data_IF_195002119794
#
_entry.id   IF_195002119794
#
_cell.length_a   1.000
_cell.length_b   1.000
_cell.length_c   1.000
_cell.angle_alpha   90.00
_cell.angle_beta   90.00
_cell.angle_gamma   90.00
#
_symmetry.space_group_name_H-M   'P 1'
#
loop_
_entity.id
_entity.type
_entity.pdbx_description
1 polymer ?
#
# COMPACT_ATOMS: atom_id res chain seq x y z
N UNK A 1 -7.54 26.77 8.91
CA UNK A 1 -6.65 26.70 7.77
C UNK A 1 -5.52 26.77 8.41
N UNK A 2 -5.09 25.09 8.19
CA UNK A 2 -4.26 24.29 8.95
C UNK A 2 -2.62 25.25 8.46
N UNK A 3 -1.99 25.20 9.51
CA UNK A 3 -0.27 25.85 9.23
C UNK A 3 0.21 24.44 8.59
N UNK A 4 1.65 25.35 7.59
CA UNK A 4 2.15 24.83 6.97
C UNK A 4 2.93 23.46 7.73
N UNK A 5 3.32 22.52 7.04
CA UNK A 5 3.83 21.75 7.55
C UNK A 5 5.47 20.81 7.31
N UNK A 6 6.52 20.95 8.35
CA UNK A 6 7.41 21.00 8.01
C UNK A 6 7.95 19.95 7.28
N UNK A 7 8.47 19.60 6.18
CA UNK A 7 8.99 18.59 5.72
C UNK A 7 10.30 18.08 5.54
N UNK A 8 10.62 17.02 5.81
CA UNK A 8 12.11 16.24 5.31
C UNK A 8 12.28 14.89 5.98
N UNK A 9 13.56 14.84 5.35
CA UNK A 9 14.25 13.12 5.03
C UNK A 9 13.26 12.37 3.86
N UNK A 10 13.65 12.12 2.87
CA UNK A 10 13.12 10.62 2.45
C UNK A 10 13.76 9.32 3.26
N UNK A 11 12.31 9.31 4.13
CA UNK A 11 12.71 8.09 4.63
C UNK A 11 12.11 6.13 4.34
N UNK A 12 11.76 6.24 3.57
CA UNK A 12 11.46 4.86 2.49
C UNK A 12 10.16 5.56 1.20
N UNK A 13 10.95 4.71 0.04
CA UNK A 13 10.20 4.41 -1.23
C UNK A 13 9.31 3.19 -0.99
N UNK A 14 8.47 2.87 -1.90
CA UNK A 14 8.13 1.72 -2.12
C UNK A 14 8.01 1.65 -3.56
N UNK A 15 8.14 0.82 -4.39
CA UNK A 15 7.94 0.39 -5.84
C UNK A 15 7.52 -0.50 -5.98
N UNK A 16 5.79 -0.79 -6.40
CA UNK A 16 4.63 -1.73 -6.48
C UNK A 16 4.63 -1.71 -8.05
N UNK A 17 5.57 -2.65 -8.45
CA UNK A 17 4.67 -3.46 -9.69
C UNK A 17 3.67 -3.57 -9.46
N UNK A 18 2.85 -2.77 -10.98
CA UNK A 18 1.59 -2.93 -11.04
C UNK A 18 0.93 -4.63 -12.04
N UNK A 19 1.70 -5.11 -12.34
CA UNK A 19 1.99 -6.53 -13.73
C UNK A 19 1.68 -7.29 -12.29
N UNK A 20 2.52 -7.22 -11.09
CA UNK A 20 3.31 -8.64 -10.27
C UNK A 20 2.47 -8.37 -9.14
N UNK A 21 1.72 -7.02 -8.82
CA UNK A 21 1.79 -6.83 -7.06
C UNK A 21 3.03 -6.52 -6.26
N UNK A 22 4.26 -7.27 -6.80
CA UNK A 22 5.33 -7.15 -5.88
C UNK A 22 5.46 -5.45 -5.40
N UNK A 23 6.20 -6.05 -4.40
CA UNK A 23 6.45 -4.68 -3.81
C UNK A 23 7.78 -4.98 -3.42
N UNK A 24 8.55 -3.76 -3.73
CA UNK A 24 9.95 -3.54 -3.32
C UNK A 24 10.19 -1.98 -2.76
N UNK A 25 10.90 -2.30 -1.88
CA UNK A 25 11.29 -0.60 -0.48
C UNK A 25 12.80 -0.36 -0.24
N UNK A 26 12.77 0.96 -0.72
CA UNK A 26 14.36 1.41 -0.28
C UNK A 26 13.99 1.81 0.63
N UNK A 27 15.07 2.55 1.48
CA UNK A 27 15.02 3.34 2.65
C UNK A 27 16.49 4.47 2.21
N UNK A 28 17.29 4.24 0.95
CA UNK A 28 17.98 4.77 1.31
C UNK A 28 18.31 5.96 0.23
N UNK A 29 16.78 6.33 -0.18
CA UNK A 29 16.79 7.37 -1.25
C UNK A 29 17.10 8.89 -1.01
N UNK A 30 18.60 9.36 -1.80
CA UNK A 30 19.15 10.21 -1.29
C UNK A 30 18.19 11.89 -1.65
N UNK A 31 17.69 11.71 -2.93
CA UNK A 31 17.13 12.62 -3.31
C UNK A 31 16.11 12.32 -4.44
N UNK A 32 14.53 13.17 -4.34
CA UNK A 32 13.98 12.81 -4.90
C UNK A 32 13.36 14.51 -6.02
N UNK A 33 14.19 14.66 -7.31
CA UNK A 33 12.53 15.28 -8.05
C UNK A 33 11.63 15.27 -8.82
N UNK A 34 10.73 16.13 -7.92
CA UNK A 34 9.32 15.73 -8.85
C UNK A 34 9.25 17.01 -9.88
N UNK A 35 8.28 17.02 -10.90
CA UNK A 35 8.43 17.82 -12.03
C UNK A 35 7.00 17.49 -12.14
N UNK A 36 6.28 18.66 -12.88
CA UNK A 36 4.56 18.57 -13.09
C UNK A 36 5.37 18.49 -14.75
N UNK A 37 4.71 17.33 -14.89
CA UNK A 37 4.49 17.35 -16.63
C UNK A 37 3.16 18.28 -17.32
N UNK A 38 3.58 19.11 -17.76
CA UNK A 38 1.89 20.02 -18.14
C UNK A 38 1.97 20.10 -20.02
N UNK A 39 0.32 19.96 -20.13
CA UNK A 39 -0.06 20.17 -21.22
C UNK A 39 -0.18 21.57 -21.57
N UNK A 40 0.53 22.30 -22.10
CA UNK A 40 0.64 23.38 -22.59
C UNK A 40 -0.21 24.51 -22.81
N UNK A 41 -0.92 25.53 -22.43
CA UNK A 41 -2.52 26.64 -22.50
C UNK A 41 -1.49 27.02 -23.97
N UNK A 42 -2.04 27.61 -24.70
CA UNK A 42 -2.12 28.66 -25.98
C UNK A 42 -2.64 30.21 -25.70
N UNK A 43 -1.67 30.90 -25.68
CA UNK A 43 -1.84 32.36 -25.71
C UNK A 43 -2.00 32.79 -27.24
N UNK A 44 -3.42 33.38 -28.21
CA UNK A 44 -3.15 33.76 -29.53
C UNK A 44 -3.85 35.57 -28.75
N UNK A 45 -2.45 36.47 -29.36
CA UNK A 45 -3.35 37.67 -29.52
C UNK A 45 -3.71 38.42 -30.87
N UNK A 46 -4.38 38.92 -31.04
CA UNK A 46 -5.43 39.60 -32.04
C UNK A 46 -4.49 40.78 -31.48
N UNK A 47 -3.70 41.35 -32.57
CA UNK A 47 -2.69 42.17 -32.43
C UNK A 47 -2.76 43.12 -33.81
N UNK A 48 -3.03 44.19 -34.08
CA UNK A 48 -3.40 45.22 -35.10
C UNK A 48 -2.40 46.59 -34.83
N UNK A 49 -1.38 46.41 -35.69
CA UNK A 49 -0.36 47.75 -35.55
C UNK A 49 -0.17 47.99 -34.20
N UNK A 50 -0.22 49.19 -33.21
CA UNK A 50 -0.10 49.20 -31.71
C UNK A 50 -1.33 49.20 -31.00
N UNK A 51 -2.07 48.07 -31.43
CA UNK A 51 -3.42 48.14 -30.48
C UNK A 51 -3.98 46.58 -30.65
N UNK A 52 -4.00 45.74 -29.06
CA UNK A 52 -4.58 44.85 -29.02
C UNK A 52 -6.29 44.89 -29.40
N UNK A 53 -6.55 43.78 -29.70
CA UNK A 53 -8.10 43.43 -29.86
C UNK A 53 -8.93 42.62 -29.01
N UNK A 54 -7.87 41.26 -28.66
CA UNK A 54 -8.33 40.18 -27.71
C UNK A 54 -6.78 39.75 -27.74
N UNK A 55 -7.46 38.80 -26.34
CA UNK A 55 -5.96 37.96 -26.29
C UNK A 55 -7.20 36.26 -25.89
N UNK A 56 -7.24 35.45 -26.38
CA UNK A 56 -7.55 33.91 -26.26
C UNK A 56 -6.81 33.10 -25.71
N UNK A 57 -6.41 32.07 -24.90
CA UNK A 57 -6.12 31.58 -23.40
C UNK A 57 -6.46 30.78 -23.00
N UNK A 58 -5.68 29.58 -22.97
CA UNK A 58 -5.98 28.27 -22.12
C UNK A 58 -5.49 27.92 -20.99
N UNK A 59 -5.84 27.36 -20.01
CA UNK A 59 -4.87 27.11 -18.81
C UNK A 59 -3.49 26.16 -19.61
N UNK A 60 -2.67 25.93 -18.28
CA UNK A 60 -1.68 24.28 -18.58
C UNK A 60 -2.61 23.92 -17.57
N UNK A 61 -2.86 22.36 -18.36
CA UNK A 61 -3.26 21.29 -17.73
C UNK A 61 -2.29 20.39 -17.06
N UNK A 62 -2.03 20.05 -15.80
CA UNK A 62 -1.10 19.07 -15.59
C UNK A 62 -1.87 17.37 -16.02
N UNK A 63 -0.94 16.97 -16.10
CA UNK A 63 -1.16 15.57 -17.26
C UNK A 63 -0.76 14.59 -16.50
N UNK A 64 0.66 14.63 -15.38
CA UNK A 64 1.15 13.75 -14.43
C UNK A 64 2.59 14.63 -14.17
N UNK A 65 3.41 13.20 -13.85
CA UNK A 65 4.32 13.94 -12.87
C UNK A 65 6.29 12.72 -13.62
N UNK A 66 6.78 14.04 -13.42
CA UNK A 66 8.10 13.39 -13.63
C UNK A 66 9.38 12.96 -12.95
N UNK A 67 9.88 11.93 -12.44
CA UNK A 67 9.83 11.85 -11.09
C UNK A 67 11.87 11.30 -11.14
N UNK A 68 11.99 11.97 -10.41
CA UNK A 68 13.77 11.45 -11.07
C UNK A 68 14.46 10.91 -9.71
N UNK A 69 15.01 9.98 -8.90
CA UNK A 69 15.51 9.67 -8.04
C UNK A 69 17.21 9.31 -7.78
N UNK A 70 17.75 9.56 -6.71
CA UNK A 70 18.98 9.35 -7.00
C UNK A 70 19.52 8.72 -5.35
N UNK A 71 20.24 7.35 -5.83
CA UNK A 71 20.70 6.81 -4.72
C UNK A 71 21.92 6.58 -4.59
N UNK A 72 22.34 6.25 -3.35
CA UNK A 72 24.01 6.16 -3.24
C UNK A 72 24.35 4.77 -3.01
N UNK A 73 23.05 3.49 -2.97
CA UNK A 73 23.25 2.28 -2.38
C UNK A 73 22.52 1.69 -3.82
N UNK A 74 23.41 1.02 -4.93
CA UNK A 74 22.35 0.09 -5.62
C UNK A 74 21.78 -0.94 -5.44
N UNK A 75 20.18 -0.55 -5.73
CA UNK A 75 19.27 -1.65 -5.67
C UNK A 75 19.19 -2.18 -7.08
N UNK A 76 19.14 -3.34 -6.79
CA UNK A 76 18.87 -4.46 -7.98
C UNK A 76 17.55 -4.39 -8.71
N UNK A 77 16.89 -4.48 -7.60
CA UNK A 77 15.25 -4.78 -7.85
C UNK A 77 14.64 -3.75 -8.65
N UNK A 78 15.02 -2.40 -8.07
CA UNK A 78 14.52 -0.97 -8.74
C UNK A 78 15.39 -0.84 -10.03
N UNK A 79 16.58 -1.53 -10.26
CA UNK A 79 16.93 -1.20 -11.61
C UNK A 79 16.49 -2.09 -12.13
N UNK A 80 15.89 -3.38 -12.05
CA UNK A 80 15.27 -3.88 -12.89
C UNK A 80 13.91 -3.69 -13.30
N UNK A 81 13.06 -3.33 -11.86
CA UNK A 81 11.87 -2.63 -12.59
C UNK A 81 12.08 -1.60 -13.21
N UNK A 82 12.58 -0.64 -13.13
CA UNK A 82 12.57 1.00 -14.12
C UNK A 82 13.37 0.70 -15.24
N UNK A 83 14.87 0.44 -15.53
CA UNK A 83 15.42 -0.25 -16.67
C UNK A 83 14.62 -0.98 -17.31
N UNK A 84 13.35 -1.73 -16.86
CA UNK A 84 13.24 -3.20 -17.98
C UNK A 84 14.02 -4.30 -18.30
N UNK A 85 15.26 -4.33 -16.95
CA UNK A 85 16.10 -5.74 -17.33
C UNK A 85 15.15 -6.67 -16.71
N UNK A 86 16.04 -7.97 -16.38
CA UNK A 86 15.81 -9.25 -15.72
C UNK A 86 16.63 -9.41 -15.15
N UNK A 87 16.45 -10.16 -13.76
CA UNK A 87 17.06 -10.73 -12.85
C UNK A 87 17.68 -12.38 -13.00
N UNK A 88 18.64 -12.72 -12.96
CA UNK A 88 19.01 -14.13 -13.03
C UNK A 88 19.86 -14.65 -12.24
N UNK A 89 19.41 -14.87 -10.61
CA UNK A 89 19.96 -15.75 -9.60
C UNK A 89 20.92 -14.43 -8.84
N UNK A 90 22.04 -13.66 -9.08
CA UNK A 90 22.26 -12.61 -8.56
C UNK A 90 22.99 -11.23 -9.95
N UNK A 91 22.33 -11.60 -11.42
CA UNK A 91 23.14 -11.23 -11.88
C UNK A 91 22.07 -9.99 -13.04
N UNK A 92 21.86 -8.99 -12.85
CA UNK A 92 21.18 -8.25 -13.85
C UNK A 92 21.56 -8.26 -15.43
N UNK A 93 20.23 -8.75 -15.78
CA UNK A 93 20.88 -8.30 -17.32
C UNK A 93 20.00 -7.54 -18.41
N UNK A 94 20.54 -6.58 -18.76
CA UNK A 94 19.73 -4.76 -19.67
C UNK A 94 18.96 -5.95 -20.44
N UNK A 95 18.46 -5.01 -21.49
CA UNK A 95 17.34 -5.74 -22.24
C UNK A 95 18.19 -5.45 -23.66
N UNK A 96 17.63 -6.22 -24.51
CA UNK A 96 18.16 -6.41 -25.68
C UNK A 96 18.65 -4.78 -26.38
N UNK A 97 19.50 -4.78 -26.92
CA UNK A 97 20.45 -3.25 -27.45
C UNK A 97 19.17 -3.10 -28.79
N UNK A 98 18.80 -1.78 -29.33
CA UNK A 98 17.95 -1.63 -30.19
C UNK A 98 16.33 -1.99 -30.02
N UNK A 99 16.02 -2.93 -29.41
CA UNK A 99 14.73 -3.05 -29.15
C UNK A 99 14.15 -1.86 -28.49
N UNK A 100 12.42 -1.62 -28.51
CA UNK A 100 11.56 -1.03 -27.60
C UNK A 100 11.30 -2.10 -26.62
N UNK A 101 11.28 -1.78 -25.15
CA UNK A 101 11.45 -2.33 -23.97
C UNK A 101 9.86 -2.29 -23.57
N UNK A 102 8.91 -3.28 -22.78
CA UNK A 102 7.98 -2.80 -23.01
C UNK A 102 7.93 -3.11 -21.08
N UNK A 103 7.89 -1.81 -20.49
CA UNK A 103 8.74 -2.21 -19.05
C UNK A 103 7.43 -1.79 -18.68
N UNK A 104 7.54 -2.79 -17.27
CA UNK A 104 6.19 -2.68 -16.15
C UNK A 104 5.65 -1.63 -15.66
N UNK A 105 4.47 -1.37 -15.92
CA UNK A 105 3.95 -0.30 -14.84
C UNK A 105 3.96 -0.29 -13.54
N UNK A 106 4.25 0.54 -12.67
CA UNK A 106 4.91 0.55 -11.20
C UNK A 106 3.75 1.90 -10.12
N UNK A 107 3.79 1.91 -8.94
CA UNK A 107 2.95 2.71 -8.42
C UNK A 107 4.47 3.08 -7.53
N UNK A 108 4.61 4.39 -7.69
CA UNK A 108 5.98 4.71 -6.50
C UNK A 108 5.01 5.39 -5.44
N UNK A 109 4.88 4.92 -4.32
CA UNK A 109 5.03 5.83 -2.25
C UNK A 109 6.09 6.14 -2.01
N UNK A 110 6.36 7.48 -1.71
CA UNK A 110 7.25 8.20 -1.22
C UNK A 110 7.21 8.76 0.02
N UNK A 111 7.88 8.19 1.47
CA UNK A 111 7.52 8.67 2.53
C UNK A 111 8.69 9.48 3.45
N UNK A 112 8.02 10.94 3.64
CA UNK A 112 8.65 11.73 4.21
C UNK A 112 8.40 12.28 5.90
N UNK A 113 9.31 13.14 6.63
CA UNK A 113 9.05 12.94 7.99
C UNK A 113 8.50 14.23 8.13
N UNK A 114 7.35 14.31 9.08
CA UNK A 114 7.16 15.65 9.72
C UNK A 114 7.70 16.28 10.91
N UNK A 115 8.34 17.53 10.84
CA UNK A 115 8.90 17.50 11.89
C UNK A 115 8.45 18.76 12.87
N UNK A 116 8.17 19.16 13.90
CA UNK A 116 7.79 19.86 14.83
C UNK A 116 9.44 20.27 15.47
N UNK A 117 10.19 21.24 14.97
CA UNK A 117 11.41 21.66 15.85
C UNK A 117 12.42 20.41 15.19
N UNK A 118 13.00 19.51 16.58
CA UNK A 118 13.66 18.84 16.66
C UNK A 118 12.87 17.59 16.12
N UNK A 119 11.33 17.23 16.47
CA UNK A 119 10.91 15.99 16.96
C UNK A 119 10.00 15.50 15.59
N UNK A 120 10.13 14.19 15.11
CA UNK A 120 9.04 13.52 14.09
C UNK A 120 7.64 13.68 14.94
N UNK A 121 6.77 14.41 14.14
CA UNK A 121 5.24 14.24 14.69
C UNK A 121 4.54 13.08 13.88
N UNK A 122 5.19 13.52 12.65
CA UNK A 122 4.17 12.34 11.62
C UNK A 122 5.08 11.84 10.56
N UNK A 123 4.26 11.73 9.33
CA UNK A 123 5.19 11.41 8.15
C UNK A 123 3.83 12.09 7.13
N UNK A 124 4.68 12.11 5.60
CA UNK A 124 3.70 12.25 4.71
C UNK A 124 3.97 11.41 3.51
N UNK A 125 2.74 10.87 2.67
CA UNK A 125 2.62 9.46 1.80
C UNK A 125 2.83 10.75 0.61
N UNK A 126 3.06 10.46 -0.52
CA UNK A 126 3.07 10.95 -1.72
C UNK A 126 2.64 10.00 -2.66
N UNK A 127 1.77 9.79 -3.61
CA UNK A 127 1.40 8.57 -4.17
C UNK A 127 1.61 8.76 -5.92
N UNK A 128 2.42 8.10 -6.52
CA UNK A 128 2.48 8.34 -8.06
C UNK A 128 2.11 7.08 -8.81
N UNK A 129 0.54 7.31 -9.34
CA UNK A 129 0.69 5.65 -9.70
C UNK A 129 0.86 5.51 -11.42
N UNK A 130 1.06 4.10 -11.78
CA UNK A 130 1.24 4.49 -13.27
C UNK A 130 2.22 4.94 -14.09
N UNK A 131 3.41 4.88 -12.58
CA UNK A 131 4.64 5.06 -13.14
C UNK A 131 5.50 4.25 -13.99
N UNK A 132 5.85 4.64 -15.61
CA UNK A 132 6.71 4.00 -16.38
C UNK A 132 8.00 4.47 -16.12
N UNK A 133 9.27 3.55 -16.32
CA UNK A 133 10.76 4.09 -15.86
C UNK A 133 11.45 4.43 -17.23
N UNK A 134 12.45 4.84 -17.18
CA UNK A 134 13.39 4.86 -18.50
C UNK A 134 14.94 4.04 -18.21
N UNK A 135 15.69 4.28 -19.07
CA UNK A 135 16.87 4.15 -18.72
C UNK A 135 17.48 4.62 -18.12
N UNK A 136 18.18 3.53 -16.66
CA UNK A 136 19.02 4.08 -15.70
C UNK A 136 20.66 4.36 -15.75
N UNK A 137 20.53 5.85 -14.95
CA UNK A 137 22.17 6.56 -15.44
C UNK A 137 23.17 5.82 -14.38
N UNK A 138 24.06 5.52 -14.01
CA UNK A 138 24.77 5.25 -12.69
C UNK A 138 26.43 5.96 -13.01
N UNK A 139 27.09 6.07 -12.47
CA UNK A 139 28.63 6.17 -12.29
C UNK A 139 29.22 6.04 -11.28
N UNK A 140 30.39 4.98 -12.03
CA UNK A 140 31.51 4.24 -11.17
C UNK A 140 32.87 5.06 -11.34
N UNK A 141 32.96 5.38 -10.06
CA UNK A 141 34.68 6.17 -9.94
C UNK A 141 35.55 5.50 -8.66
N UNK A 142 36.69 5.62 -9.03
CA UNK A 142 37.59 4.83 -8.18
C UNK A 142 37.70 5.50 -6.73
N UNK A 143 37.41 5.06 -5.49
CA UNK A 143 37.19 6.03 -4.63
C UNK A 143 36.36 6.45 -3.79
N UNK A 144 35.09 6.25 -4.79
CA UNK A 144 33.73 6.88 -4.27
C UNK A 144 32.87 6.32 -4.40
N UNK A 145 31.12 6.20 -3.63
CA UNK A 145 30.25 5.39 -3.72
C UNK A 145 29.75 5.70 -4.92
N UNK A 146 29.20 4.15 -5.05
CA UNK A 146 28.08 4.64 -6.25
C UNK A 146 27.19 5.38 -6.32
N UNK A 147 26.94 6.01 -7.58
CA UNK A 147 25.11 7.16 -7.45
C UNK A 147 24.64 6.40 -8.55
N UNK A 148 23.70 6.26 -8.28
CA UNK A 148 22.27 5.34 -9.33
C UNK A 148 21.67 6.72 -9.55
N UNK A 149 20.87 6.84 -11.00
CA UNK A 149 20.04 7.62 -11.04
C UNK A 149 19.15 7.22 -11.86
N UNK A 150 17.63 7.15 -10.75
CA UNK A 150 16.59 6.68 -12.09
C UNK A 150 15.47 7.46 -12.22
N UNK A 151 14.76 7.58 -13.24
CA UNK A 151 13.85 8.50 -14.18
C UNK A 151 12.79 7.84 -14.49
N UNK A 152 11.12 8.10 -13.85
CA UNK A 152 10.10 7.77 -14.26
C UNK A 152 8.99 8.84 -14.72
N UNK A 153 8.36 8.20 -15.62
CA UNK A 153 7.24 9.09 -15.54
C UNK A 153 5.82 8.46 -15.18
N UNK A 154 5.00 9.61 -14.20
CA UNK A 154 3.54 8.85 -13.36
C UNK A 154 2.81 10.02 -14.60
N UNK A 155 2.03 8.76 -15.47
CA UNK A 155 0.39 9.76 -16.24
C UNK A 155 -0.40 8.51 -15.78
N UNK A 156 -1.74 9.09 -14.85
CA UNK A 156 -2.73 8.76 -14.58
C UNK A 156 -3.41 8.35 -15.85
N UNK A 157 -4.47 7.71 -15.66
CA UNK A 157 -5.60 7.42 -16.25
C UNK A 157 -7.10 7.99 -16.23
N UNK A 158 -7.47 8.16 -17.11
CA UNK A 158 -8.47 8.80 -16.96
C UNK A 158 -9.72 9.43 -15.78
N UNK A 159 -9.76 10.16 -14.80
CA UNK A 159 -10.90 10.24 -13.61
C UNK A 159 -9.48 9.95 -12.99
N UNK A 160 -8.35 9.93 -12.48
CA UNK A 160 -7.81 9.56 -11.63
C UNK A 160 -7.06 10.80 -11.18
N UNK A 161 -6.25 11.30 -10.39
CA UNK A 161 -5.27 12.26 -9.76
C UNK A 161 -3.79 12.02 -9.83
N UNK A 162 -3.57 13.00 -10.46
CA UNK A 162 -2.11 12.86 -10.62
C UNK A 162 -0.91 12.83 -9.54
N UNK A 163 -1.08 12.74 -8.18
CA UNK A 163 -0.66 12.97 -6.92
C UNK A 163 -2.08 12.18 -6.07
N UNK A 164 -1.64 11.52 -5.30
CA UNK A 164 -2.30 11.53 -4.08
C UNK A 164 -1.38 11.99 -2.65
N UNK A 165 -1.64 12.60 -1.51
CA UNK A 165 -0.74 13.11 -0.41
C UNK A 165 -1.50 12.83 0.94
N UNK A 166 -0.94 11.91 1.69
CA UNK A 166 -1.72 11.76 2.87
C UNK A 166 -0.81 11.82 3.94
N UNK A 167 -1.14 12.35 4.63
CA UNK A 167 -0.44 12.78 6.50
C UNK A 167 -0.71 11.77 7.37
N UNK A 168 0.12 10.53 7.68
CA UNK A 168 0.22 9.92 8.76
C UNK A 168 0.90 9.94 9.69
N UNK A 169 0.45 9.36 11.11
CA UNK A 169 0.83 10.00 12.29
C UNK A 169 2.11 8.50 12.49
N UNK A 170 2.15 7.46 11.77
CA UNK A 170 3.24 6.66 11.40
C UNK A 170 3.52 5.88 10.25
N UNK A 171 4.79 5.42 10.48
CA UNK A 171 5.03 4.85 8.75
C UNK A 171 4.61 2.98 9.00
N UNK A 172 3.93 2.66 7.67
CA UNK A 172 3.54 1.66 7.96
C UNK A 172 4.64 0.62 7.54
N UNK A 173 4.99 0.06 8.21
CA UNK A 173 6.50 -1.00 8.02
C UNK A 173 5.65 -2.69 6.64
N UNK A 174 6.47 -2.01 5.55
CA UNK A 174 5.93 -3.11 5.05
C UNK A 174 6.84 -4.71 5.44
N UNK A 175 5.95 -5.98 6.09
CA UNK A 175 7.00 -7.22 6.56
C UNK A 175 6.87 -7.52 4.99
N UNK A 176 7.65 -7.43 4.11
CA UNK A 176 8.69 -8.61 3.16
C UNK A 176 10.10 -9.05 3.72
N UNK A 177 9.55 -9.90 4.96
CA UNK A 177 10.81 -10.64 5.50
C UNK A 177 10.20 -11.79 6.37
N UNK A 178 9.38 -12.32 5.44
CA UNK A 178 8.60 -13.72 5.72
C UNK A 178 9.79 -14.92 5.26
N UNK A 179 11.18 -15.06 5.78
CA UNK A 179 11.51 -16.37 5.87
C UNK A 179 11.43 -16.55 7.82
N UNK A 180 10.63 -17.74 8.10
CA UNK A 180 10.32 -17.98 9.05
C UNK A 180 10.68 -17.66 10.28
N UNK A 181 10.39 -16.41 11.10
CA UNK A 181 11.35 -16.22 12.39
C UNK A 181 11.47 -15.24 12.40
N UNK A 182 11.04 -13.99 13.77
CA UNK A 182 11.05 -13.42 14.43
C UNK A 182 10.94 -11.76 13.84
N UNK A 183 10.03 -10.74 14.13
CA UNK A 183 9.74 -9.80 14.45
C UNK A 183 9.50 -9.32 16.07
N UNK A 184 9.61 -7.98 16.31
CA UNK A 184 9.58 -7.18 17.45
C UNK A 184 8.80 -5.79 16.91
N UNK A 185 8.04 -4.87 17.49
CA UNK A 185 7.12 -5.46 17.46
C UNK A 185 5.67 -4.38 16.61
N UNK A 186 4.84 -4.71 16.04
CA UNK A 186 3.65 -4.28 16.22
C UNK A 186 2.47 -4.54 18.03
N UNK A 187 2.42 -3.95 18.64
CA UNK A 187 1.67 -4.13 20.02
C UNK A 187 1.06 -5.26 19.94
N UNK A 188 1.66 -6.68 20.01
CA UNK A 188 1.01 -8.21 19.51
C UNK A 188 -0.42 -7.99 20.37
N UNK A 189 -1.33 -8.08 19.92
CA UNK A 189 -2.88 -7.82 20.69
C UNK A 189 -2.93 -9.22 20.16
N UNK A 190 -3.09 -10.60 21.14
CA UNK A 190 -3.79 -11.74 21.45
C UNK A 190 -4.68 -11.65 22.37
N UNK A 191 -4.85 -12.93 22.26
CA UNK A 191 -6.03 -13.01 23.40
C UNK A 191 -5.74 -13.89 24.78
N UNK A 192 -6.54 -13.50 25.53
CA UNK A 192 -6.27 -14.46 27.20
C UNK A 192 -6.84 -15.87 26.86
N UNK A 193 -5.76 -16.61 26.73
CA UNK A 193 -5.52 -17.98 26.61
C UNK A 193 -5.18 -18.69 25.56
N UNK A 194 -4.62 -17.58 24.22
CA UNK A 194 -3.76 -17.89 22.84
C UNK A 194 -4.62 -18.10 22.24
N UNK A 195 -5.70 -19.08 22.52
CA UNK A 195 -6.65 -19.41 21.45
C UNK A 195 -7.97 -19.87 22.02
N UNK A 196 -9.18 -19.37 21.63
CA UNK A 196 -10.70 -19.83 22.21
C UNK A 196 -11.19 -20.97 21.05
N UNK A 197 -11.09 -21.85 21.66
CA UNK A 197 -11.99 -23.06 21.00
C UNK A 197 -13.84 -22.79 21.48
N UNK A 198 -14.39 -23.52 20.40
CA UNK A 198 -15.62 -23.40 20.99
C UNK A 198 -16.45 -24.69 20.32
N UNK A 199 -16.93 -25.32 20.81
CA UNK A 199 -18.02 -26.23 20.51
C UNK A 199 -18.73 -26.53 19.51
N UNK A 200 -18.91 -25.18 18.57
CA UNK A 200 -20.09 -25.36 17.38
C UNK A 200 -19.41 -26.31 16.30
N UNK A 201 -20.69 -27.83 16.11
CA UNK A 201 -20.41 -28.43 15.00
C UNK A 201 -19.99 -27.99 13.43
N UNK A 202 -20.63 -27.07 13.45
CA UNK A 202 -20.64 -26.36 12.15
C UNK A 202 -19.38 -25.29 11.81
N UNK A 203 -18.91 -24.61 12.62
CA UNK A 203 -17.69 -23.40 12.78
C UNK A 203 -16.99 -23.19 13.88
N UNK A 204 -15.91 -23.84 13.73
CA UNK A 204 -14.63 -23.35 14.70
C UNK A 204 -14.61 -21.60 14.29
N UNK A 205 -13.59 -21.48 15.88
CA UNK A 205 -13.29 -19.73 15.66
C UNK A 205 -11.83 -19.71 15.65
N UNK A 206 -10.78 -19.18 15.44
CA UNK A 206 -9.50 -19.24 16.49
C UNK A 206 -9.07 -17.64 15.90
N UNK A 207 -8.60 -17.06 17.18
CA UNK A 207 -8.37 -16.10 17.75
C UNK A 207 -7.16 -14.88 17.67
N UNK A 208 -6.50 -14.14 17.13
CA UNK A 208 -5.32 -13.91 17.19
C UNK A 208 -5.37 -12.21 17.11
N UNK A 209 -4.32 -11.79 16.16
CA UNK A 209 -4.73 -9.99 15.61
C UNK A 209 -5.42 -10.02 14.65
N UNK A 210 -6.28 -11.28 14.39
CA UNK A 210 -7.07 -11.46 13.09
C UNK A 210 -8.31 -12.84 13.69
N UNK A 211 -9.14 -12.69 13.51
CA UNK A 211 -10.20 -13.56 13.56
C UNK A 211 -10.56 -14.69 12.24
N UNK A 212 -10.75 -16.04 12.56
CA UNK A 212 -10.72 -17.19 11.51
C UNK A 212 -12.12 -17.63 11.92
N UNK A 213 -12.78 -18.01 11.09
CA UNK A 213 -13.62 -18.77 11.08
C UNK A 213 -13.64 -20.02 10.19
N UNK A 214 -13.71 -21.33 10.88
CA UNK A 214 -13.23 -22.40 9.92
C UNK A 214 -14.83 -23.46 9.99
N UNK A 215 -14.86 -23.64 8.54
CA UNK A 215 -16.10 -24.13 8.53
C UNK A 215 -15.95 -25.92 8.11
N UNK A 216 -16.86 -26.81 8.82
CA UNK A 216 -16.63 -28.20 8.44
C UNK A 216 -17.23 -28.58 6.83
N UNK A 217 -18.20 -27.75 6.35
CA UNK A 217 -18.28 -27.46 4.89
C UNK A 217 -18.27 -26.25 4.16
N UNK A 218 -18.22 -26.32 3.22
CA UNK A 218 -17.81 -25.28 1.66
C UNK A 218 -18.94 -24.11 2.31
N UNK A 219 -19.04 -23.05 2.19
CA UNK A 219 -20.01 -21.93 2.25
C UNK A 219 -20.07 -21.20 1.05
N UNK A 220 -21.26 -20.80 1.29
CA UNK A 220 -21.61 -19.94 -0.08
C UNK A 220 -20.61 -18.37 0.14
N UNK A 221 -19.93 -17.89 -0.95
CA UNK A 221 -18.65 -16.76 -0.92
C UNK A 221 -19.67 -15.39 -0.78
N UNK A 222 -21.27 -15.58 -1.48
CA UNK A 222 -21.53 -14.66 -1.49
C UNK A 222 -21.62 -13.57 -0.17
N UNK A 223 -22.41 -14.69 1.22
CA UNK A 223 -22.60 -14.37 2.49
C UNK A 223 -21.48 -14.30 2.78
N UNK A 224 -20.13 -14.24 2.66
CA UNK A 224 -18.99 -14.04 3.38
C UNK A 224 -18.88 -12.30 2.75
N UNK A 225 -19.18 -11.20 3.94
CA UNK A 225 -19.52 -10.05 4.05
C UNK A 225 -19.67 -9.47 5.77
N UNK A 226 -19.63 -8.07 5.77
CA UNK A 226 -19.34 -7.43 7.05
C UNK A 226 -20.51 -7.48 7.83
N UNK A 227 -22.00 -8.06 7.41
CA UNK A 227 -23.09 -8.15 8.14
C UNK A 227 -23.72 -9.66 8.69
N UNK A 228 -22.63 -10.80 8.02
CA UNK A 228 -22.60 -11.88 8.64
C UNK A 228 -21.32 -12.38 9.24
N UNK A 229 -20.36 -11.68 9.49
CA UNK A 229 -19.35 -11.68 10.10
C UNK A 229 -18.83 -10.62 11.16
N UNK A 230 -19.03 -10.52 12.05
CA UNK A 230 -19.24 -9.37 12.45
C UNK A 230 -18.34 -9.20 13.87
N UNK A 231 -17.39 -8.24 14.26
CA UNK A 231 -16.71 -8.44 15.82
C UNK A 231 -17.42 -6.60 16.54
N UNK A 232 -17.47 -7.26 17.39
CA UNK A 232 -18.33 -6.09 18.16
C UNK A 232 -17.56 -5.68 19.76
N UNK A 233 -17.01 -4.67 20.36
CA UNK A 233 -16.89 -4.52 21.45
C UNK A 233 -17.78 -5.14 22.36
N UNK A 234 -17.65 -5.49 23.45
CA UNK A 234 -18.82 -6.14 24.08
C UNK A 234 -19.17 -5.01 25.54
N UNK A 235 -18.69 -4.29 25.79
CA UNK A 235 -18.62 -2.59 26.64
C UNK A 235 -19.56 -1.97 25.74
N UNK A 236 -19.73 -1.56 24.67
CA UNK A 236 -20.68 -0.99 24.05
C UNK A 236 -21.61 -1.48 22.90
N UNK A 237 -20.97 -2.25 22.40
CA UNK A 237 -21.98 -3.12 21.00
C UNK A 237 -20.99 -2.39 19.88
N UNK A 238 -20.39 -1.07 20.15
CA UNK A 238 -19.75 -1.01 18.95
C UNK A 238 -18.84 -1.78 17.98
N UNK A 239 -19.41 -1.75 16.77
CA UNK A 239 -18.84 -2.60 15.79
C UNK A 239 -17.52 -2.53 15.40
N UNK A 240 -16.54 -3.19 15.58
CA UNK A 240 -15.18 -2.75 14.83
C UNK A 240 -15.19 -2.93 13.28
N UNK A 241 -14.51 -2.43 12.66
CA UNK A 241 -14.56 -2.08 11.04
C UNK A 241 -13.42 -3.20 10.50
N UNK A 242 -13.39 -3.40 9.61
CA UNK A 242 -12.42 -4.55 9.01
C UNK A 242 -12.31 -4.64 7.85
N UNK A 243 -11.38 -5.82 6.83
CA UNK A 243 -12.01 -6.54 5.23
C UNK A 243 -12.25 -7.82 6.21
N UNK A 244 -13.19 -8.66 5.63
CA UNK A 244 -13.57 -10.03 5.50
C UNK A 244 -13.17 -10.81 4.33
N UNK A 245 -12.48 -11.85 3.96
CA UNK A 245 -12.19 -12.76 3.37
C UNK A 245 -12.51 -14.02 3.27
N UNK A 246 -12.54 -14.51 2.24
CA UNK A 246 -12.90 -16.35 2.29
C UNK A 246 -11.42 -16.85 1.49
N UNK A 247 -10.97 -18.32 1.66
CA UNK A 247 -10.07 -18.98 0.82
C UNK A 247 -10.52 -19.81 -0.28
N UNK A 248 -9.94 -20.11 -0.72
CA UNK A 248 -9.82 -20.56 -2.10
C UNK A 248 -10.96 -21.93 -2.05
N UNK A 249 -10.18 -22.65 -0.73
CA UNK A 249 -11.29 -23.48 -0.34
C UNK A 249 -12.95 -23.65 -0.04
N UNK A 250 -12.79 -22.58 0.00
CA UNK A 250 -14.37 -22.24 0.25
C UNK A 250 -14.92 -22.50 2.47
N UNK A 251 -13.91 -22.54 2.92
CA UNK A 251 -13.88 -23.27 4.19
C UNK A 251 -13.52 -22.14 5.42
N UNK A 252 -12.42 -21.19 5.28
CA UNK A 252 -12.04 -20.45 6.18
C UNK A 252 -12.27 -19.19 5.49
N UNK A 253 -12.79 -18.43 6.67
CA UNK A 253 -13.18 -16.94 6.07
C UNK A 253 -12.36 -16.46 7.45
N UNK A 254 -11.88 -15.19 6.81
CA UNK A 254 -10.50 -14.73 7.79
C UNK A 254 -11.56 -13.17 7.59
N UNK A 255 -11.57 -12.38 8.93
CA UNK A 255 -11.82 -10.88 9.32
C UNK A 255 -10.20 -10.30 10.05
N UNK A 256 -9.90 -9.40 9.74
CA UNK A 256 -8.42 -8.60 9.82
C UNK A 256 -9.48 -7.29 10.22
N UNK A 257 -9.66 -7.06 11.74
CA UNK A 257 -9.81 -5.77 12.23
C UNK A 257 -9.11 -4.29 12.02
N UNK A 258 -9.91 -3.55 11.31
CA UNK A 258 -8.87 -2.07 11.61
C UNK A 258 -8.14 -1.83 12.41
N UNK A 259 -8.68 -1.83 13.67
CA UNK A 259 -7.44 -1.96 15.01
C UNK A 259 -8.21 -2.73 16.07
N UNK A 260 -8.08 -3.34 17.24
CA UNK A 260 -8.45 -3.33 18.71
C UNK A 260 -7.96 -2.81 19.68
N UNK A 261 -8.38 -2.61 20.89
CA UNK A 261 -7.94 -2.05 21.81
C UNK A 261 -7.56 -2.85 23.55
N UNK A 262 -6.30 -2.78 23.36
CA UNK A 262 -5.75 -4.10 24.54
C UNK A 262 -6.84 -3.80 25.65
N UNK A 263 -6.53 -5.18 26.36
CA UNK A 263 -7.45 -5.10 27.75
C UNK A 263 -8.89 -5.05 27.53
N UNK A 264 -9.23 -5.41 26.26
CA UNK A 264 -10.71 -5.11 26.06
C UNK A 264 -11.33 -6.01 25.49
N UNK A 265 -12.65 -6.51 26.06
CA UNK A 265 -13.64 -7.73 25.61
C UNK A 265 -14.16 -7.31 24.60
N UNK A 266 -14.38 -8.64 23.39
CA UNK A 266 -15.10 -8.36 22.41
C UNK A 266 -15.41 -9.81 22.02
N UNK A 267 -16.86 -9.40 21.02
CA UNK A 267 -17.45 -10.70 20.76
C UNK A 267 -17.27 -10.59 19.12
N UNK A 268 -17.07 -12.47 19.33
CA UNK A 268 -17.08 -12.35 17.45
C UNK A 268 -18.38 -13.47 17.22
N UNK A 269 -18.81 -12.92 16.27
CA UNK A 269 -20.51 -13.74 15.59
C UNK A 269 -20.06 -13.91 14.28
N UNK A 270 -20.52 -15.13 14.02
CA UNK A 270 -20.87 -15.23 12.73
C UNK A 270 -22.41 -16.10 12.69
N UNK A 271 -22.91 -15.17 11.76
CA UNK A 271 -24.38 -15.96 11.06
C UNK A 271 -24.41 -17.35 11.07
N UNK A 272 -26.28 -17.32 10.69
CA UNK A 272 -26.33 -18.64 9.39
C UNK A 272 -25.97 -18.32 8.20
N UNK A 273 -24.86 -18.91 7.80
CA UNK A 273 -23.96 -19.21 6.39
C UNK A 273 -25.00 -19.90 5.43
N UNK A 274 -25.30 -19.78 3.65
CA UNK A 274 -25.67 -20.65 3.18
C UNK A 274 -24.33 -21.67 3.17
N UNK A 275 -24.97 -23.21 2.98
CA UNK A 275 -23.93 -23.86 2.16
C UNK A 275 -23.74 -24.37 1.19
N UNK A 276 -22.40 -24.26 0.24
CA UNK A 276 -22.10 -24.21 -1.01
C UNK A 276 -22.98 -25.11 -1.86
N UNK A 277 -23.45 -26.73 -0.84
CA UNK A 277 -23.88 -27.83 -1.67
C UNK A 277 -25.44 -27.66 -1.49
N UNK A 278 -25.94 -26.12 -1.40
CA UNK A 278 -27.54 -26.13 -0.89
C UNK A 278 -27.99 -27.17 0.24
N UNK A 279 -27.02 -27.62 0.82
CA UNK A 279 -27.79 -28.25 1.85
C UNK A 279 -28.43 -27.77 3.44
N UNK A 280 -28.09 -26.51 3.03
CA UNK A 280 -29.13 -25.28 4.16
C UNK A 280 -27.68 -24.65 4.96
N UNK A 281 -28.14 -24.32 6.10
CA UNK A 281 -27.46 -23.64 6.53
C UNK A 281 -26.56 -23.64 7.35
N UNK A 282 -25.84 -23.30 7.78
CA UNK A 282 -24.78 -23.23 9.46
C UNK A 282 -25.24 -23.26 10.51
N UNK A 283 -25.07 -23.40 11.41
CA UNK A 283 -25.33 -22.93 12.99
C UNK A 283 -24.70 -21.55 13.04
N UNK A 284 -25.36 -20.76 13.70
CA UNK A 284 -24.67 -19.26 14.25
C UNK A 284 -23.68 -19.43 15.29
N UNK A 285 -22.67 -18.87 15.52
CA UNK A 285 -21.73 -18.76 16.31
C UNK A 285 -21.34 -18.29 17.26
N UNK A 286 -21.51 -17.46 18.02
CA UNK A 286 -21.09 -16.07 19.15
C UNK A 286 -19.63 -16.70 20.57
N UNK A 287 -19.05 -15.93 20.28
CA UNK A 287 -18.01 -16.11 21.44
C UNK A 287 -17.23 -14.99 21.68
N UNK A 288 -16.51 -14.88 22.83
CA UNK A 288 -16.23 -13.46 23.84
C UNK A 288 -14.62 -14.08 23.37
N UNK A 289 -13.91 -12.92 23.50
CA UNK A 289 -12.63 -13.04 23.35
C UNK A 289 -11.56 -11.76 24.58
N UNK A 290 -10.76 -11.98 24.91
CA UNK A 290 -10.40 -10.56 25.91
C UNK A 290 -9.55 -10.30 25.10
N UNK A 291 -8.63 -8.81 24.47
CA UNK A 291 -7.20 -8.76 24.02
C UNK A 291 -6.69 -8.24 25.17
N UNK A 292 -5.58 -9.09 25.18
CA UNK A 292 -4.08 -8.99 25.89
C UNK A 292 -2.53 -8.55 25.28
N UNK A 293 -1.95 -7.65 26.12
CA UNK A 293 -0.43 -7.24 25.41
C UNK A 293 0.12 -8.44 25.46
N UNK A 294 0.38 -8.83 24.09
CA UNK A 294 1.58 -9.92 23.58
C UNK A 294 2.56 -9.30 23.04
N UNK A 295 3.81 -9.19 22.94
CA UNK A 295 5.49 -8.01 23.17
C UNK A 295 5.05 -7.33 22.07
#
# INVERSE_FOLDING_TARGET
MTSGKTLVNVVKVNFIDEVTNTKHTIETSNEIDIEPINSKGKRDILRIKNKIYGINETDDIVIGYKLKMKDNLFNIETMALIDGGTIQDNKYCGTEVGIAVERHPFTMEIFTEEKDYSRTTGYVKFVYKHCKGKPAKYKIQDGKFLVSSYEAESIPFRNEKPVEIEFLNKLQENNNGEKPGESTPIEDIGVEGGEVENKNPDVGVSITNRVVWSFSNKINQDDVNLENFIIKRKSDNSRVNGNVTIDDTKKIVTFVPDSLAIDTVYIAEAKEINKLDGSGKTTALSTEFKTIKIR
#
